data_IF_612311574288
#
_entry.id   IF_612311574288
#
_cell.length_a   1.000
_cell.length_b   1.000
_cell.length_c   1.000
_cell.angle_alpha   90.00
_cell.angle_beta   90.00
_cell.angle_gamma   90.00
#
_symmetry.space_group_name_H-M   'P 1'
#
loop_
_entity.id
_entity.type
_entity.pdbx_description
1 polymer ?
#
# COMPACT_ATOMS: atom_id res chain seq x y z
N UNK A 1 27.67 0.86 -1.09
CA UNK A 1 28.70 1.36 -1.90
C UNK A 1 27.91 2.20 -2.37
N UNK A 2 27.73 4.00 -2.80
CA UNK A 2 27.46 4.52 -3.05
C UNK A 2 27.02 4.56 -4.65
N UNK A 3 27.94 4.09 -5.63
CA UNK A 3 27.14 3.52 -6.36
C UNK A 3 26.44 2.60 -6.82
N UNK A 4 26.13 1.41 -6.14
CA UNK A 4 25.13 0.65 -5.62
C UNK A 4 23.64 1.64 -5.48
N UNK A 5 24.03 2.22 -4.73
CA UNK A 5 22.84 3.41 -4.30
C UNK A 5 22.06 3.98 -5.27
N UNK A 6 23.42 4.21 -6.30
CA UNK A 6 22.63 5.38 -7.46
C UNK A 6 21.80 4.55 -8.30
N UNK A 7 22.70 3.51 -8.63
CA UNK A 7 21.93 2.58 -9.75
C UNK A 7 20.73 2.47 -9.19
N UNK A 8 20.54 1.61 -7.97
CA UNK A 8 19.30 1.19 -7.70
C UNK A 8 18.19 2.45 -7.53
N UNK A 9 18.47 3.89 -7.31
CA UNK A 9 17.77 5.02 -7.52
C UNK A 9 17.41 5.36 -9.03
N UNK A 10 18.56 4.96 -9.22
CA UNK A 10 17.75 4.94 -11.29
C UNK A 10 17.09 4.16 -11.35
N UNK A 11 16.77 2.73 -10.89
CA UNK A 11 16.40 1.80 -11.23
C UNK A 11 15.03 1.83 -10.86
N UNK A 12 14.17 3.38 -9.95
CA UNK A 12 12.91 3.17 -9.48
C UNK A 12 12.21 3.70 -10.52
N UNK A 13 13.10 4.43 -11.95
CA UNK A 13 12.29 5.49 -12.55
C UNK A 13 11.97 4.67 -13.81
N UNK A 14 11.96 3.30 -14.03
CA UNK A 14 11.74 2.70 -14.87
C UNK A 14 10.03 2.25 -14.93
N UNK A 15 9.58 2.16 -15.98
CA UNK A 15 7.81 2.00 -16.31
C UNK A 15 7.73 0.73 -15.90
N UNK A 16 8.20 -0.39 -15.67
CA UNK A 16 8.14 -1.84 -14.83
C UNK A 16 8.40 -1.26 -13.90
N UNK A 17 8.37 -0.30 -13.01
CA UNK A 17 8.42 -0.37 -11.53
C UNK A 17 6.84 1.03 -11.54
N UNK A 18 6.11 1.89 -12.35
CA UNK A 18 5.66 2.41 -12.01
C UNK A 18 3.75 1.77 -12.12
N UNK A 19 3.19 2.46 -11.61
CA UNK A 19 1.85 2.51 -11.79
C UNK A 19 0.87 3.73 -12.48
N UNK A 20 -0.21 3.95 -13.00
CA UNK A 20 -0.63 5.37 -12.67
C UNK A 20 -1.20 5.53 -11.14
N UNK A 21 -1.02 6.67 -11.05
CA UNK A 21 -1.19 7.45 -9.64
C UNK A 21 -1.70 8.49 -9.65
N UNK A 22 -2.55 8.63 -8.88
CA UNK A 22 -2.65 10.59 -8.61
C UNK A 22 -1.43 11.11 -7.75
N UNK A 23 -1.56 12.32 -8.44
CA UNK A 23 -0.29 13.08 -8.11
C UNK A 23 -0.60 13.40 -6.25
N UNK A 24 -1.56 13.96 -6.10
CA UNK A 24 -1.67 14.20 -4.74
C UNK A 24 -1.83 12.76 -3.62
N UNK A 25 -2.21 12.06 -4.34
CA UNK A 25 -2.20 10.46 -3.67
C UNK A 25 -0.92 10.32 -3.44
N UNK A 26 -0.28 9.98 -4.54
CA UNK A 26 1.22 9.76 -3.99
C UNK A 26 2.19 11.00 -3.70
N UNK A 27 2.31 12.10 -3.67
CA UNK A 27 3.03 12.73 -3.04
C UNK A 27 2.56 13.24 -0.89
N UNK A 28 1.08 12.81 -1.22
CA UNK A 28 0.64 13.18 0.41
C UNK A 28 0.63 11.85 0.86
N UNK A 29 -0.44 10.90 0.85
CA UNK A 29 -0.78 9.77 1.70
C UNK A 29 0.05 9.03 1.61
N UNK A 30 0.35 8.18 0.19
CA UNK A 30 1.47 7.14 0.11
C UNK A 30 2.92 7.68 0.83
N UNK A 31 3.30 8.56 0.61
CA UNK A 31 4.64 9.32 0.77
C UNK A 31 4.80 9.38 2.42
N UNK A 32 3.93 9.95 2.91
CA UNK A 32 3.52 9.81 4.92
C UNK A 32 3.40 8.50 5.25
N UNK A 33 3.18 7.38 4.34
CA UNK A 33 3.65 5.95 4.42
C UNK A 33 4.76 5.65 4.98
N UNK A 34 5.42 5.76 3.80
CA UNK A 34 6.43 5.03 3.58
C UNK A 34 7.82 6.53 4.58
N UNK A 35 7.30 7.61 4.80
CA UNK A 35 8.07 8.30 5.92
C UNK A 35 7.86 7.74 7.34
N UNK A 36 6.50 7.47 7.80
CA UNK A 36 6.41 6.32 8.81
C UNK A 36 6.77 5.01 8.84
N UNK A 37 6.92 4.10 8.02
CA UNK A 37 7.78 2.95 7.99
C UNK A 37 9.11 3.26 8.04
N UNK A 38 9.73 4.59 7.46
CA UNK A 38 11.23 4.56 7.30
C UNK A 38 11.66 5.45 8.64
N UNK A 39 10.97 6.25 9.48
CA UNK A 39 11.07 6.64 10.86
C UNK A 39 11.21 5.42 11.88
N UNK A 40 10.52 4.49 11.78
CA UNK A 40 10.42 3.34 12.54
C UNK A 40 11.54 2.64 12.56
N UNK A 41 11.99 2.33 11.02
CA UNK A 41 13.12 1.42 10.82
C UNK A 41 14.44 1.98 11.16
N UNK A 42 14.40 3.33 10.99
CA UNK A 42 15.52 4.46 11.49
C UNK A 42 15.82 4.51 12.58
N UNK A 43 14.63 4.87 13.27
CA UNK A 43 14.91 5.04 14.80
C UNK A 43 15.64 3.70 15.78
N UNK A 44 15.58 2.72 15.19
CA UNK A 44 15.84 1.08 15.72
C UNK A 44 16.52 0.51 15.36
N UNK A 45 17.62 1.20 14.25
CA UNK A 45 18.46 0.24 13.22
C UNK A 45 17.88 -0.72 13.06
N UNK A 46 16.91 -1.12 12.51
CA UNK A 46 16.16 -2.57 12.03
C UNK A 46 15.75 -2.76 10.58
N UNK A 47 16.65 -3.51 10.23
CA UNK A 47 16.20 -3.98 9.30
C UNK A 47 14.47 -4.52 8.84
N UNK A 48 14.20 -4.02 7.51
CA UNK A 48 13.12 -4.01 7.10
C UNK A 48 12.59 -4.26 5.55
N UNK A 49 11.91 -5.16 5.45
CA UNK A 49 11.68 -5.83 4.30
C UNK A 49 9.85 -5.15 3.93
N UNK A 50 10.20 -4.28 2.70
CA UNK A 50 8.76 -3.41 2.05
C UNK A 50 8.69 -5.09 0.96
N UNK A 51 7.00 -4.87 0.64
CA UNK A 51 6.76 -5.53 -0.67
C UNK A 51 5.49 -4.60 -0.69
N UNK A 52 4.61 -4.20 -2.25
CA UNK A 52 4.09 -3.35 -2.63
C UNK A 52 3.65 -3.48 -4.06
N UNK A 53 2.36 -3.21 -3.95
CA UNK A 53 1.99 -3.47 -5.59
C UNK A 53 0.58 -2.71 -5.57
N UNK A 54 0.12 -2.61 -6.78
CA UNK A 54 -1.68 -1.95 -6.86
C UNK A 54 -2.05 -3.21 -6.83
N UNK A 55 -4.07 -3.07 -6.39
CA UNK A 55 -4.81 -3.95 -6.60
C UNK A 55 -5.28 -3.68 -7.60
N UNK A 56 -5.30 -4.57 -8.93
CA UNK A 56 -6.13 -4.41 -9.67
C UNK A 56 -7.50 -5.47 -9.56
N UNK A 57 -8.40 -4.64 -9.41
CA UNK A 57 -9.57 -5.16 -9.33
C UNK A 57 -10.60 -5.11 -10.91
N UNK A 58 -11.13 -6.50 -11.19
CA UNK A 58 -12.18 -6.48 -12.54
C UNK A 58 -13.25 -5.64 -12.99
N UNK A 59 -13.35 -4.89 -11.84
CA UNK A 59 -14.37 -3.77 -12.45
C UNK A 59 -13.59 -2.12 -12.72
N UNK A 60 -12.15 -2.57 -12.42
CA UNK A 60 -10.92 -0.81 -12.75
C UNK A 60 -11.56 -0.76 -13.96
N UNK A 61 -11.39 0.59 -14.30
CA UNK A 61 -11.79 1.56 -15.35
C UNK A 61 -10.36 1.05 -15.96
N UNK A 62 -10.49 1.34 -17.30
CA UNK A 62 -9.29 1.38 -18.52
C UNK A 62 -9.41 2.98 -18.80
N UNK A 63 -8.25 3.39 -19.15
CA UNK A 63 -7.41 4.97 -19.77
C UNK A 63 -6.31 4.46 -20.51
N UNK A 64 -6.46 6.14 -21.26
CA UNK A 64 -5.90 5.60 -22.86
C UNK A 64 -5.99 4.91 -24.26
N UNK A 65 -7.01 4.98 -24.22
CA UNK A 65 -8.17 4.50 -25.18
C UNK A 65 -7.20 4.93 -26.47
N UNK A 66 -7.03 4.15 -27.56
CA UNK A 66 -6.54 5.00 -28.49
C UNK A 66 -4.44 5.22 -28.53
N UNK A 67 -4.26 5.60 -27.30
CA UNK A 67 -2.22 5.35 -27.05
C UNK A 67 -1.85 4.17 -26.93
N UNK A 68 -0.46 4.77 -27.56
CA UNK A 68 0.28 3.17 -27.72
C UNK A 68 0.83 2.39 -26.55
N UNK A 69 0.36 1.08 -26.32
CA UNK A 69 0.43 0.03 -25.54
C UNK A 69 -0.71 0.17 -24.58
N UNK A 70 -1.57 1.11 -24.36
CA UNK A 70 -2.81 1.09 -23.79
C UNK A 70 -4.07 0.37 -24.73
N UNK A 71 -5.19 0.03 -24.08
CA UNK A 71 -5.51 0.60 -22.66
C UNK A 71 -5.25 0.20 -21.54
N UNK A 72 -4.93 0.94 -20.58
CA UNK A 72 -4.37 0.51 -19.44
C UNK A 72 -5.29 0.29 -18.27
N UNK A 73 -5.18 -0.99 -17.62
CA UNK A 73 -6.12 -1.07 -16.38
C UNK A 73 -5.64 0.23 -15.19
N UNK A 74 -6.35 1.13 -14.65
CA UNK A 74 -5.75 1.79 -13.72
C UNK A 74 -6.59 1.44 -12.22
N UNK A 75 -5.71 0.99 -11.47
CA UNK A 75 -5.26 0.43 -10.22
C UNK A 75 -6.01 1.27 -9.30
N UNK A 76 -7.58 1.29 -8.48
CA UNK A 76 -7.82 2.22 -7.21
C UNK A 76 -7.24 2.09 -6.45
N UNK A 77 -6.29 0.70 -6.09
CA UNK A 77 -5.86 1.16 -4.40
C UNK A 77 -4.57 0.45 -4.64
N UNK A 78 -4.37 0.45 -3.89
CA UNK A 78 -2.29 0.10 -3.60
C UNK A 78 -2.41 -0.58 -1.90
N UNK A 79 -1.82 -1.80 -2.33
CA UNK A 79 -1.35 -2.47 -0.76
C UNK A 79 0.52 -2.30 -0.66
N UNK A 80 0.63 -2.55 0.68
CA UNK A 80 2.30 -2.37 1.32
C UNK A 80 2.38 -3.31 2.79
N UNK A 81 3.01 -4.27 2.86
CA UNK A 81 3.24 -5.20 3.50
C UNK A 81 4.74 -4.99 4.06
N UNK A 82 4.87 -4.54 5.21
CA UNK A 82 6.38 -4.19 6.17
C UNK A 82 6.51 -5.22 7.02
N UNK A 83 7.87 -5.71 7.05
CA UNK A 83 8.14 -6.89 7.61
C UNK A 83 9.60 -6.03 8.75
N UNK A 84 9.24 -6.07 9.99
CA UNK A 84 10.53 -6.08 10.46
C UNK A 84 11.12 -6.88 11.55
N UNK A 85 12.28 -6.59 11.75
CA UNK A 85 13.05 -7.74 12.68
C UNK A 85 12.44 -6.82 13.94
N UNK A 86 11.93 -7.13 15.13
CA UNK A 86 12.18 -6.77 17.08
C UNK A 86 13.12 -7.30 17.31
N UNK A 87 13.85 -6.25 18.33
CA UNK A 87 14.95 -7.04 19.05
C UNK A 87 15.00 -8.56 19.68
N UNK A 88 14.01 -9.18 20.00
CA UNK A 88 14.03 -10.50 20.50
C UNK A 88 14.35 -11.64 18.92
N UNK A 89 14.57 -10.81 18.05
CA UNK A 89 15.01 -11.39 16.48
C UNK A 89 13.30 -12.07 15.76
N UNK A 90 12.75 -12.00 16.84
CA UNK A 90 11.08 -12.42 16.28
C UNK A 90 10.60 -10.92 14.90
N UNK A 91 10.07 -11.69 13.99
CA UNK A 91 9.32 -10.97 12.92
C UNK A 91 8.34 -9.97 13.38
N UNK A 92 8.03 -8.69 13.28
CA UNK A 92 6.83 -7.92 13.49
C UNK A 92 6.15 -7.83 11.68
N UNK A 93 5.25 -7.67 11.34
CA UNK A 93 4.31 -7.59 9.95
C UNK A 93 2.99 -6.47 10.45
N UNK A 94 3.26 -5.98 9.23
CA UNK A 94 2.27 -5.35 8.96
C UNK A 94 1.42 -5.13 7.74
N UNK A 95 0.36 -4.81 7.13
CA UNK A 95 -0.25 -4.66 6.15
C UNK A 95 -0.98 -3.58 6.03
N UNK A 96 -1.05 -2.87 4.71
CA UNK A 96 -1.61 -1.70 4.25
C UNK A 96 -2.55 -1.41 3.24
N UNK A 97 -3.82 -1.01 2.89
CA UNK A 97 -4.63 -0.69 1.50
C UNK A 97 -4.70 0.44 1.44
N UNK A 98 -3.93 1.35 0.63
CA UNK A 98 -3.99 2.95 0.62
C UNK A 98 -5.19 3.00 -0.83
N UNK A 99 -6.59 3.52 -0.32
CA UNK A 99 -7.35 3.61 -2.01
C UNK A 99 -7.06 5.38 -2.59
N UNK A 100 -6.91 5.51 -3.84
CA UNK A 100 -6.62 6.63 -4.78
C UNK A 100 -8.69 7.05 -5.10
N UNK A 101 -9.45 6.25 -4.65
CA UNK A 101 -10.37 6.56 -4.82
C UNK A 101 -11.66 7.76 -5.75
N UNK A 102 -11.53 8.47 -4.30
CA UNK A 102 -12.02 10.12 -4.27
C UNK A 102 -11.36 10.72 -5.41
N UNK A 103 -9.97 10.36 -5.71
CA UNK A 103 -9.07 11.43 -6.90
C UNK A 103 -9.12 11.12 -8.23
N UNK A 104 -9.52 9.85 -8.20
CA UNK A 104 -9.75 9.53 -9.57
C UNK A 104 -11.03 9.27 -10.14
N UNK A 105 -12.04 9.35 -9.29
CA UNK A 105 -13.39 8.71 -9.52
C UNK A 105 -14.23 9.92 -10.14
N UNK A 106 -13.51 11.22 -10.53
CA UNK A 106 -14.20 12.13 -11.21
C UNK A 106 -13.91 12.32 -12.85
N UNK A 107 -12.39 11.37 -13.22
CA UNK A 107 -12.00 10.92 -14.08
C UNK A 107 -12.51 10.41 -14.87
N UNK A 108 -13.23 8.81 -14.29
CA UNK A 108 -14.19 8.11 -15.05
C UNK A 108 -15.56 8.61 -14.65
N UNK A 109 -16.07 9.36 -14.14
CA UNK A 109 -17.59 10.00 -14.25
C UNK A 109 -18.41 8.63 -13.08
N UNK A 110 -17.51 8.11 -12.27
CA UNK A 110 -18.65 7.06 -11.58
C UNK A 110 -18.31 7.93 -10.19
N UNK A 111 -19.60 6.90 -9.58
CA UNK A 111 -19.84 7.38 -7.90
C UNK A 111 -19.40 6.48 -7.24
N UNK A 112 -18.60 5.51 -7.87
CA UNK A 112 -17.66 4.56 -7.13
C UNK A 112 -17.77 4.75 -5.54
N UNK A 113 -17.87 5.07 -4.78
CA UNK A 113 -18.29 5.53 -3.13
C UNK A 113 -16.59 4.71 -2.68
N UNK A 114 -15.71 5.98 -2.37
CA UNK A 114 -15.17 5.66 -1.42
C UNK A 114 -15.82 6.07 -0.23
N UNK A 115 -16.67 4.79 0.62
CA UNK A 115 -17.02 4.94 1.80
C UNK A 115 -16.47 5.97 3.58
N UNK A 116 -15.35 6.26 2.81
CA UNK A 116 -14.29 7.40 3.23
C UNK A 116 -14.37 8.79 2.93
N UNK A 117 -14.60 9.35 3.41
CA UNK A 117 -14.57 11.37 3.00
C UNK A 117 -12.97 11.52 2.51
N UNK A 118 -12.78 12.85 1.98
CA UNK A 118 -11.49 12.77 1.67
C UNK A 118 -10.57 13.40 2.80
N UNK A 119 -11.51 13.87 4.12
CA UNK A 119 -10.33 13.84 5.07
C UNK A 119 -10.34 12.72 5.68
N UNK A 120 -11.05 11.06 5.20
CA UNK A 120 -10.81 9.92 5.96
C UNK A 120 -10.10 8.97 4.75
N UNK A 121 -9.25 9.67 3.89
CA UNK A 121 -8.27 8.70 3.15
C UNK A 121 -7.00 8.63 3.94
N UNK A 122 -6.78 8.20 4.86
CA UNK A 122 -6.46 7.64 6.10
C UNK A 122 -5.70 5.65 5.60
N UNK A 123 -4.55 5.74 5.51
CA UNK A 123 -3.71 5.09 5.81
C UNK A 123 -4.38 3.83 6.89
N UNK A 124 -5.03 2.61 5.91
CA UNK A 124 -5.46 1.83 6.70
C UNK A 124 -4.58 0.47 6.84
N UNK A 125 -4.18 0.18 8.48
CA UNK A 125 -3.71 -0.87 8.20
C UNK A 125 -4.95 -1.93 8.62
N UNK A 126 -4.16 -3.30 7.16
CA UNK A 126 -5.24 -4.07 6.82
C UNK A 126 -4.54 -5.78 7.23
N UNK A 127 -5.45 -7.05 7.39
CA UNK A 127 -5.04 -7.80 7.75
C UNK A 127 -4.51 -8.77 6.20
N UNK A 128 -3.08 -9.25 6.40
CA UNK A 128 -2.51 -9.64 5.16
C UNK A 128 -3.37 -10.62 4.20
N UNK A 129 -4.33 -11.44 5.51
CA UNK A 129 -5.71 -12.11 4.67
C UNK A 129 -6.33 -11.27 3.63
N UNK A 130 -6.89 -10.11 3.82
CA UNK A 130 -7.37 -9.24 3.13
C UNK A 130 -6.55 -9.00 1.67
N UNK A 131 -5.42 -8.63 1.95
CA UNK A 131 -4.41 -8.49 0.78
C UNK A 131 -3.91 -9.56 -0.10
N UNK A 132 -3.90 -10.59 0.44
CA UNK A 132 -4.24 -12.23 -0.41
C UNK A 132 -5.80 -12.17 -0.89
N UNK A 133 -6.51 -11.88 -0.07
CA UNK A 133 -8.19 -12.02 -1.23
C UNK A 133 -7.69 -10.82 -2.34
N UNK A 134 -7.51 -9.74 -1.88
CA UNK A 134 -7.47 -8.50 -3.07
C UNK A 134 -6.45 -8.39 -4.51
N UNK A 135 -5.82 -9.55 -4.12
CA UNK A 135 -4.23 -9.43 -4.85
C UNK A 135 -4.18 -10.97 -5.58
N UNK A 136 -4.98 -11.83 -4.95
CA UNK A 136 -4.94 -13.13 -5.65
C UNK A 136 -2.86 -13.51 -5.14
N UNK A 137 -2.41 -12.85 -4.39
CA UNK A 137 -0.89 -13.56 -4.25
C UNK A 137 -1.30 -14.50 -2.95
N UNK A 138 0.01 -15.37 -2.77
CA UNK A 138 0.32 -15.58 -1.51
C UNK A 138 1.44 -15.43 -1.03
N UNK A 139 1.40 -14.82 0.69
CA UNK A 139 2.37 -14.27 1.04
C UNK A 139 2.72 -14.92 2.35
N UNK A 140 2.35 -16.48 2.31
CA UNK A 140 3.01 -17.51 3.20
C UNK A 140 3.19 -17.44 4.47
N UNK A 141 3.84 -17.41 4.87
CA UNK A 141 3.97 -17.53 6.37
C UNK A 141 3.88 -16.49 7.38
N UNK A 142 3.79 -15.26 6.32
CA UNK A 142 3.31 -13.69 6.85
C UNK A 142 2.39 -13.57 7.10
N UNK A 143 1.15 -14.29 6.58
CA UNK A 143 0.07 -14.17 7.12
C UNK A 143 -0.09 -14.38 8.50
N UNK A 144 0.50 -15.64 9.32
CA UNK A 144 0.68 -15.99 10.52
C UNK A 144 1.38 -15.18 11.48
N UNK A 145 1.94 -14.37 10.63
CA UNK A 145 2.86 -13.40 11.86
C UNK A 145 2.24 -11.87 11.50
N UNK A 146 0.74 -11.87 11.06
CA UNK A 146 0.36 -10.65 11.25
C UNK A 146 -0.67 -10.85 12.51
N UNK A 147 -0.22 -9.60 12.92
CA UNK A 147 -0.79 -9.03 14.50
C UNK A 147 -2.29 -8.49 14.46
N UNK A 148 -2.53 -7.85 13.19
CA UNK A 148 -3.86 -7.76 12.98
C UNK A 148 -4.74 -8.59 12.91
N UNK A 149 -4.36 -9.98 12.07
CA UNK A 149 -5.11 -11.21 11.61
C UNK A 149 -5.33 -12.22 12.50
N UNK A 150 -5.08 -11.68 13.91
CA UNK A 150 -5.16 -12.87 15.30
C UNK A 150 -6.71 -12.30 15.37
N UNK A 151 -7.73 -11.44 15.10
CA UNK A 151 -8.80 -11.46 15.73
C UNK A 151 -9.65 -11.46 14.07
N UNK A 152 -10.47 -12.17 14.11
CA UNK A 152 -11.49 -12.50 13.24
C UNK A 152 -12.21 -11.38 12.38
N UNK A 153 -11.29 -10.68 10.97
CA UNK A 153 -11.75 -9.23 10.87
C UNK A 153 -11.38 -9.46 9.56
N UNK A 154 -12.39 -10.33 9.08
CA UNK A 154 -12.86 -10.04 7.43
C UNK A 154 -13.56 -8.49 7.36
N UNK A 155 -13.90 -7.82 7.72
CA UNK A 155 -14.82 -6.68 7.89
C UNK A 155 -14.13 -5.29 7.19
N UNK A 156 -14.52 -4.68 6.09
CA UNK A 156 -14.15 -3.21 6.02
C UNK A 156 -14.15 -2.39 7.32
N UNK A 157 -15.00 -2.76 8.57
CA UNK A 157 -15.34 -2.01 9.58
C UNK A 157 -13.80 -2.22 10.77
N UNK A 158 -13.26 -3.20 10.16
CA UNK A 158 -11.85 -3.27 11.65
C UNK A 158 -10.69 -2.16 10.80
N UNK A 159 -10.76 -1.43 9.91
CA UNK A 159 -9.85 -0.47 10.10
C UNK A 159 -9.79 0.68 10.92
N UNK A 160 -8.11 0.42 11.25
CA UNK A 160 -7.71 1.12 12.29
C UNK A 160 -7.10 2.19 11.13
N UNK A 161 -7.61 3.61 11.76
CA UNK A 161 -7.51 4.93 11.00
C UNK A 161 -6.16 5.35 11.53
N UNK A 162 -4.88 5.32 10.87
CA UNK A 162 -3.52 5.51 11.31
C UNK A 162 -3.73 7.76 11.28
N UNK A 163 -3.56 8.03 12.01
CA UNK A 163 -3.07 9.27 12.50
C UNK A 163 -1.53 9.47 12.75
N UNK A 164 -1.21 8.79 13.38
CA UNK A 164 0.64 9.08 13.64
C UNK A 164 0.87 7.69 13.73
N UNK A 165 2.65 7.23 14.16
CA UNK A 165 2.90 6.28 14.00
C UNK A 165 2.74 5.66 15.62
N UNK A 166 2.29 5.84 16.55
CA UNK A 166 1.69 5.38 17.74
C UNK A 166 0.41 4.43 17.20
N UNK A 167 -0.46 4.71 16.01
CA UNK A 167 -1.84 3.85 16.04
C UNK A 167 -1.48 2.94 15.05
N UNK A 168 0.19 2.58 14.63
CA UNK A 168 0.45 1.72 14.12
C UNK A 168 0.18 0.64 15.13
N UNK A 169 -0.22 -0.50 15.12
CA UNK A 169 0.23 -1.81 15.61
C UNK A 169 1.08 -2.86 14.50
N UNK A 170 2.33 -3.33 15.66
CA UNK A 170 3.85 -4.07 14.72
C UNK A 170 4.00 -4.87 15.67
#
# INVERSE_FOLDING_TARGET
PQDVADRAGADTFHYTNAAPQEHIYNSETWGNLEDFVLARADTRAQRATVMTGPILRPDDNFYGEGLKGGAWQIPWSFWKICVFKRPDGTPSVTGFVIEQSSTIAPIFETTRYNPYSVDEARVFQRPIKLIEELTGLDFGGLRKMDRMGSVETTAIESSRPIRDANDIAF
#
